data_IF_391553203886
#
_entry.id   IF_391553203886
#
_cell.length_a   1.000
_cell.length_b   1.000
_cell.length_c   1.000
_cell.angle_alpha   90.00
_cell.angle_beta   90.00
_cell.angle_gamma   90.00
#
_symmetry.space_group_name_H-M   'P 1'
#
loop_
_entity.id
_entity.type
_entity.pdbx_description
1 polymer ?
#
# COMPACT_ATOMS: atom_id res chain seq x y z
N UNK A 1 4.25 14.21 0.52
CA UNK A 1 2.74 14.28 0.46
C UNK A 1 2.58 15.18 1.31
N UNK A 2 2.81 15.11 2.54
CA UNK A 2 2.85 16.02 3.43
C UNK A 2 3.27 17.49 3.51
N UNK A 3 4.48 17.64 2.77
CA UNK A 3 5.41 18.80 2.79
C UNK A 3 4.59 19.98 2.18
N UNK A 4 4.15 19.32 0.72
CA UNK A 4 3.00 20.04 -0.10
C UNK A 4 1.92 21.05 0.47
N UNK A 5 1.44 22.24 -0.29
CA UNK A 5 0.89 22.84 -0.12
C UNK A 5 -0.50 21.84 0.15
N UNK A 6 -1.65 23.04 -0.42
CA UNK A 6 -3.11 22.69 -0.17
C UNK A 6 -3.29 21.56 -1.24
N UNK A 7 -2.74 21.77 -2.13
CA UNK A 7 -2.19 20.96 -3.48
C UNK A 7 -1.41 19.94 -3.37
N UNK A 8 -1.46 18.83 -3.59
CA UNK A 8 -0.65 17.56 -4.15
C UNK A 8 -0.52 17.16 -5.29
N UNK A 9 1.36 17.12 -5.56
CA UNK A 9 1.39 16.59 -6.96
C UNK A 9 2.39 15.41 -6.63
N UNK A 10 2.01 13.90 -6.99
CA UNK A 10 2.47 13.05 -6.49
C UNK A 10 2.58 12.28 -8.11
N UNK A 11 3.83 12.33 -8.92
CA UNK A 11 3.79 11.70 -10.70
C UNK A 11 3.86 9.53 -9.63
N UNK A 12 3.65 9.41 -11.01
CA UNK A 12 3.28 7.96 -10.42
C UNK A 12 3.52 7.21 -12.09
N UNK A 13 4.17 6.12 -12.46
CA UNK A 13 4.22 5.80 -13.42
C UNK A 13 3.11 5.43 -14.88
N UNK A 14 3.14 5.18 -15.68
CA UNK A 14 2.65 5.14 -16.48
C UNK A 14 2.09 3.68 -15.83
N UNK A 15 0.82 3.33 -16.12
CA UNK A 15 -0.07 1.72 -15.66
C UNK A 15 -0.52 1.64 -14.49
N UNK A 16 0.26 2.89 -13.18
CA UNK A 16 -0.23 2.45 -11.85
C UNK A 16 -1.52 2.84 -11.73
N UNK A 17 -2.36 3.18 -12.26
CA UNK A 17 -3.95 3.03 -12.35
C UNK A 17 -4.36 2.01 -12.66
N UNK A 18 -4.25 1.01 -12.92
CA UNK A 18 -4.37 0.03 -13.54
C UNK A 18 -3.92 -1.15 -12.91
N UNK A 19 -3.05 -0.95 -11.72
CA UNK A 19 -1.95 -2.00 -10.78
C UNK A 19 -2.94 -1.61 -9.51
N UNK A 20 -3.68 -3.21 -9.11
CA UNK A 20 -3.67 -3.38 -7.98
C UNK A 20 -2.59 -3.32 -6.65
N UNK A 21 -2.87 -2.19 -5.53
CA UNK A 21 -1.53 -1.83 -4.72
C UNK A 21 -2.45 -3.10 -3.31
N UNK A 22 -1.94 -3.99 -3.30
CA UNK A 22 -2.41 -4.99 -1.98
C UNK A 22 -1.34 -4.01 -0.71
N UNK A 23 -2.59 -3.43 0.21
CA UNK A 23 -1.96 -3.26 1.49
C UNK A 23 -2.84 -3.61 2.70
N UNK A 24 -2.54 -4.30 3.87
CA UNK A 24 -3.64 -4.67 4.88
C UNK A 24 -2.94 -3.81 6.17
N UNK A 25 -3.82 -3.59 7.09
CA UNK A 25 -3.47 -3.91 8.75
C UNK A 25 -2.55 -4.61 9.24
N UNK A 26 -1.69 -4.13 10.00
CA UNK A 26 -0.33 -5.28 10.70
C UNK A 26 -1.50 -6.49 11.36
N UNK A 27 -2.74 -5.64 12.25
CA UNK A 27 -3.73 -6.13 13.37
C UNK A 27 -4.39 -7.23 12.73
N UNK A 28 -5.02 -7.10 11.42
CA UNK A 28 -5.67 -8.26 10.65
C UNK A 28 -4.98 -9.15 10.31
N UNK A 29 -3.46 -9.05 9.75
CA UNK A 29 -2.87 -10.23 9.82
C UNK A 29 -2.18 -10.66 10.89
N UNK A 30 -1.83 -10.09 11.88
CA UNK A 30 -1.42 -11.01 13.24
C UNK A 30 -2.78 -11.66 13.71
N UNK A 31 -4.13 -11.47 13.51
CA UNK A 31 -5.07 -11.66 14.35
C UNK A 31 -5.76 -12.99 13.61
N UNK A 32 -5.67 -12.81 11.79
CA UNK A 32 -5.81 -13.78 10.87
C UNK A 32 -4.82 -15.10 11.16
N UNK A 33 -3.53 -14.99 11.14
CA UNK A 33 -2.57 -16.01 11.58
C UNK A 33 -2.97 -16.73 12.87
N UNK A 34 -3.28 -16.15 13.81
CA UNK A 34 -3.65 -16.49 15.46
C UNK A 34 -5.37 -17.35 15.21
N UNK A 35 -6.04 -16.73 14.36
CA UNK A 35 -7.14 -17.52 14.57
C UNK A 35 -6.64 -18.76 13.83
N UNK A 36 -6.43 -18.60 12.14
CA UNK A 36 -6.50 -19.46 11.06
C UNK A 36 -5.74 -20.66 11.95
N UNK A 37 -4.35 -20.34 12.20
CA UNK A 37 -3.28 -21.69 13.26
C UNK A 37 -3.83 -22.32 14.21
N UNK A 38 -5.54 -21.50 14.86
CA UNK A 38 -6.02 -22.85 16.20
C UNK A 38 -7.17 -23.34 15.61
N UNK A 39 -7.50 -23.34 14.25
CA UNK A 39 -8.30 -24.23 13.34
C UNK A 39 -8.23 -25.24 12.96
N UNK A 40 -9.29 -26.74 12.97
CA UNK A 40 -7.95 -27.94 12.29
C UNK A 40 -8.56 -27.70 11.11
N UNK A 41 -10.04 -26.36 10.26
CA UNK A 41 -9.74 -26.71 8.92
C UNK A 41 -8.69 -26.10 8.27
N UNK A 42 -7.72 -25.45 9.09
CA UNK A 42 -6.90 -24.96 8.14
C UNK A 42 -5.75 -25.87 7.62
N UNK A 43 -5.63 -27.45 8.22
CA UNK A 43 -4.93 -28.04 7.87
C UNK A 43 -4.89 -28.32 5.90
N UNK A 44 -3.11 -28.18 5.51
CA UNK A 44 -3.05 -28.30 4.10
C UNK A 44 -3.67 -26.67 3.55
N UNK A 45 -4.16 -26.24 4.22
CA UNK A 45 -4.56 -24.81 3.38
C UNK A 45 -3.25 -23.92 3.33
N UNK A 46 -3.15 -23.37 2.13
CA UNK A 46 -2.50 -21.69 1.63
C UNK A 46 -3.35 -20.65 1.82
N UNK A 47 -2.92 -19.61 2.49
CA UNK A 47 -3.99 -18.41 2.61
C UNK A 47 -2.91 -17.23 1.72
N UNK A 48 -3.56 -16.57 1.23
CA UNK A 48 -3.28 -14.87 1.06
C UNK A 48 -3.97 -13.95 1.81
N UNK A 49 -3.11 -13.85 3.28
CA UNK A 49 -3.91 -12.77 4.06
C UNK A 49 -3.62 -11.07 3.65
N UNK A 50 -4.41 -10.76 2.32
CA UNK A 50 -4.52 -9.23 1.59
C UNK A 50 -5.47 -9.12 1.66
N UNK A 51 -5.93 -8.18 1.04
CA UNK A 51 -7.08 -6.87 0.57
C UNK A 51 -8.04 -7.69 -0.60
N UNK A 52 -9.14 -8.01 -0.53
CA UNK A 52 -10.27 -8.91 -1.26
C UNK A 52 -10.42 -8.04 -1.96
N UNK A 53 -10.52 -6.35 -2.45
CA UNK A 53 -10.55 -5.24 -2.94
C UNK A 53 -9.56 -4.27 -3.05
N UNK A 54 -8.54 -4.54 -3.34
CA UNK A 54 -7.39 -3.45 -2.81
C UNK A 54 -7.52 -2.11 -4.11
N UNK A 55 -6.90 -1.10 -3.20
CA UNK A 55 -6.77 0.19 -4.65
C UNK A 55 -6.02 0.38 -5.39
N UNK A 56 -6.23 0.91 -6.33
CA UNK A 56 -4.79 1.23 -7.35
C UNK A 56 -3.94 1.71 -6.75
N UNK A 57 -2.59 2.16 -7.56
CA UNK A 57 -2.17 2.84 -6.89
C UNK A 57 -2.61 4.46 -7.04
N UNK A 58 -2.84 4.42 -7.88
CA UNK A 58 -3.58 5.87 -7.81
C UNK A 58 -4.61 6.89 -7.12
N UNK A 59 -5.58 5.28 -6.61
CA UNK A 59 -6.60 5.73 -5.47
C UNK A 59 -5.80 5.80 -3.95
N UNK A 60 -5.06 5.29 -3.58
CA UNK A 60 -4.68 4.95 -2.71
C UNK A 60 -3.22 6.30 -2.53
N UNK A 61 -2.74 6.93 -3.30
CA UNK A 61 -2.11 8.41 -3.14
C UNK A 61 -3.09 9.38 -3.23
N UNK A 62 -4.22 9.10 -4.04
CA UNK A 62 -5.65 9.89 -3.32
C UNK A 62 -6.05 9.92 -2.33
N UNK A 63 -6.41 8.66 -1.88
CA UNK A 63 -7.33 8.48 -0.72
C UNK A 63 -5.94 9.19 0.54
N UNK A 64 -4.76 8.70 0.08
CA UNK A 64 -3.68 9.40 1.11
C UNK A 64 -3.78 10.98 1.37
N UNK A 65 -3.99 11.59 0.42
CA UNK A 65 -4.24 13.55 -0.04
C UNK A 65 -5.56 13.53 0.76
N UNK A 66 -6.32 13.12 0.30
CA UNK A 66 -7.78 13.52 1.19
C UNK A 66 -7.32 13.25 2.61
N UNK A 67 -6.65 12.21 3.30
CA UNK A 67 -6.46 12.28 4.79
C UNK A 67 -5.26 13.24 5.20
N UNK A 68 -4.79 13.45 4.34
CA UNK A 68 -3.54 14.60 4.60
C UNK A 68 -4.15 15.58 4.32
N UNK A 69 -5.50 15.61 4.19
CA UNK A 69 -6.05 16.99 4.33
C UNK A 69 -6.24 18.30 2.46
N UNK A 70 -5.64 17.52 1.97
CA UNK A 70 -5.13 18.08 0.66
C UNK A 70 -6.48 18.16 -0.19
N UNK A 71 -6.75 19.65 -0.68
CA UNK A 71 -7.62 20.41 -1.05
C UNK A 71 -7.89 19.34 -3.05
N UNK A 72 -6.91 19.13 -3.37
CA UNK A 72 -6.90 18.38 -4.52
C UNK A 72 -5.19 17.43 -4.32
N UNK A 73 -5.40 16.21 -5.16
CA UNK A 73 -4.29 15.63 -5.50
C UNK A 73 -3.91 15.11 -6.87
N UNK A 74 -3.12 15.32 -7.39
CA UNK A 74 -3.04 15.09 -8.43
C UNK A 74 -1.65 14.08 -9.03
N UNK A 75 -2.01 12.94 -10.07
CA UNK A 75 -1.12 12.01 -10.26
C UNK A 75 -0.34 12.16 -11.59
N UNK A 76 -0.05 12.78 -11.85
CA UNK A 76 0.72 12.61 -13.41
C UNK A 76 1.61 11.55 -13.38
N UNK A 77 0.79 11.15 -14.83
CA UNK A 77 1.72 9.39 -15.45
C UNK A 77 3.48 10.05 -16.16
N UNK A 78 4.26 9.38 -15.38
CA UNK A 78 5.63 9.21 -16.56
C UNK A 78 5.92 7.79 -16.91
N UNK A 79 6.85 8.15 -18.10
CA UNK A 79 7.40 6.86 -18.90
C UNK A 79 8.74 6.65 -17.25
N UNK A 80 8.34 4.98 -16.85
CA UNK A 80 9.07 4.26 -15.81
C UNK A 80 10.75 4.19 -16.46
N UNK A 81 11.07 3.93 -17.83
CA UNK A 81 11.83 3.79 -18.45
C UNK A 81 13.14 5.04 -18.37
N UNK A 82 12.71 6.54 -18.46
CA UNK A 82 12.84 7.34 -18.77
C UNK A 82 13.34 7.73 -17.46
N UNK A 83 12.80 8.16 -16.59
CA UNK A 83 12.86 8.19 -14.91
C UNK A 83 13.85 7.56 -14.77
N UNK A 84 13.51 5.96 -14.39
CA UNK A 84 14.95 5.38 -13.86
C UNK A 84 16.40 5.66 -14.28
N UNK A 85 16.67 6.14 -15.73
CA UNK A 85 17.69 6.04 -16.81
C UNK A 85 18.09 7.40 -15.98
N UNK A 86 17.28 8.28 -16.01
CA UNK A 86 17.60 9.84 -15.67
C UNK A 86 17.93 9.63 -13.76
N UNK A 87 17.56 8.89 -12.66
CA UNK A 87 17.87 8.60 -11.64
C UNK A 87 18.99 7.63 -11.56
N UNK A 88 19.39 6.85 -12.42
CA UNK A 88 20.30 5.91 -12.48
C UNK A 88 21.89 7.11 -12.64
N UNK A 89 21.57 7.87 -13.76
CA UNK A 89 23.08 8.94 -14.25
C UNK A 89 23.10 9.90 -12.89
N UNK A 90 21.95 10.36 -12.41
CA UNK A 90 21.85 11.72 -11.41
C UNK A 90 22.18 11.71 -9.65
N UNK A 91 21.35 10.22 -9.50
CA UNK A 91 21.15 10.35 -8.12
C UNK A 91 20.67 8.65 -8.33
N UNK A 92 21.85 8.11 -8.46
CA UNK A 92 21.86 6.29 -8.21
C UNK A 92 21.36 5.72 -7.20
N UNK A 93 21.56 6.47 -6.05
CA UNK A 93 21.37 6.59 -4.45
C UNK A 93 20.25 6.93 -4.16
N UNK A 94 19.58 7.30 -5.05
CA UNK A 94 18.00 7.67 -4.88
C UNK A 94 16.95 6.24 -4.35
N UNK A 95 16.40 6.57 -3.39
CA UNK A 95 14.95 5.14 -2.48
C UNK A 95 14.34 4.62 -3.58
N UNK A 96 14.08 5.14 -4.26
CA UNK A 96 13.04 4.59 -5.91
C UNK A 96 13.95 3.75 -6.06
N UNK A 97 15.21 3.68 -6.89
CA UNK A 97 16.39 2.82 -7.53
C UNK A 97 16.31 1.49 -6.45
N UNK A 98 16.97 2.16 -5.25
CA UNK A 98 17.39 1.18 -4.11
C UNK A 98 16.46 0.61 -3.97
N UNK A 99 15.00 0.73 -3.78
CA UNK A 99 13.72 -0.17 -3.09
C UNK A 99 13.22 -0.95 -4.42
N UNK A 100 13.29 -0.70 -5.48
CA UNK A 100 12.89 -1.33 -6.32
C UNK A 100 11.18 -0.80 -6.55
N UNK A 101 11.15 0.13 -6.06
CA UNK A 101 9.65 0.72 -5.78
C UNK A 101 8.98 1.13 -6.85
N UNK A 102 9.52 1.20 -8.15
CA UNK A 102 8.96 1.56 -9.38
C UNK A 102 8.59 0.16 -9.76
N UNK A 103 8.80 -1.31 -9.55
CA UNK A 103 8.52 -2.10 -9.91
C UNK A 103 7.03 -2.22 -9.12
N UNK A 104 7.12 -2.31 -7.89
CA UNK A 104 5.48 -2.90 -7.01
C UNK A 104 4.87 -1.67 -7.65
N UNK A 105 4.82 -0.45 -8.12
CA UNK A 105 3.89 0.74 -8.46
C UNK A 105 3.43 0.20 -9.63
N UNK A 106 3.57 -0.73 -10.49
CA UNK A 106 3.18 -1.32 -11.94
C UNK A 106 2.82 -2.92 -11.51
N UNK A 107 3.14 -3.72 -10.22
CA UNK A 107 3.19 -4.96 -10.03
C UNK A 107 1.65 -5.32 -10.62
N UNK A 108 1.49 -6.22 -11.70
CA UNK A 108 0.49 -6.52 -11.91
C UNK A 108 0.22 -7.57 -11.31
N UNK A 109 -0.12 -8.18 -10.12
CA UNK A 109 -0.62 -9.13 -8.78
C UNK A 109 -1.91 -9.06 -8.48
N UNK A 110 -2.40 -9.91 -8.19
CA UNK A 110 -3.76 -10.12 -7.87
C UNK A 110 -3.49 -11.43 -6.77
N UNK A 111 -4.30 -11.12 -5.44
CA UNK A 111 -4.27 -12.35 -4.53
C UNK A 111 -5.42 -13.23 -4.60
N UNK A 112 -5.65 -14.26 -4.53
CA UNK A 112 -6.41 -15.25 -4.30
C UNK A 112 -7.11 -15.34 -2.72
N UNK A 113 -7.75 -14.17 -2.15
CA UNK A 113 -8.37 -14.19 -1.04
C UNK A 113 -9.31 -15.13 -0.47
N UNK A 114 -9.92 -16.62 -1.18
CA UNK A 114 -11.04 -16.76 -0.93
C UNK A 114 -10.92 -18.04 0.37
N UNK A 115 -9.79 -18.88 0.22
CA UNK A 115 -9.52 -19.74 1.68
C UNK A 115 -9.62 -19.02 3.13
N UNK A 116 -9.10 -17.56 3.21
CA UNK A 116 -8.67 -16.67 4.05
C UNK A 116 -10.13 -15.89 4.16
N UNK A 117 -11.00 -15.37 3.64
CA UNK A 117 -12.33 -15.09 3.46
C UNK A 117 -13.45 -16.19 4.21
N UNK A 118 -13.43 -17.70 3.28
CA UNK A 118 -13.99 -18.54 3.88
C UNK A 118 -13.52 -18.87 5.50
N UNK A 119 -12.46 -19.23 5.47
CA UNK A 119 -12.31 -19.94 7.00
C UNK A 119 -12.52 -18.97 8.49
N UNK A 120 -12.44 -17.08 8.02
CA UNK A 120 -12.36 -16.06 8.55
C UNK A 120 -13.86 -15.91 8.87
N UNK A 121 -14.43 -16.34 8.21
CA UNK A 121 -16.48 -16.11 8.01
C UNK A 121 -16.61 -16.64 9.61
N UNK A 122 -17.43 -15.18 10.25
CA UNK A 122 -18.33 -15.20 11.51
C UNK A 122 -16.90 -15.05 12.92
N UNK A 123 -15.71 -14.92 12.16
CA UNK A 123 -14.59 -14.49 13.40
C UNK A 123 -14.59 -12.95 13.54
N UNK A 124 -15.19 -12.19 13.14
CA UNK A 124 -14.82 -10.74 13.11
C UNK A 124 -13.58 -10.11 12.51
N UNK A 125 -12.88 -10.78 11.99
CA UNK A 125 -11.61 -10.26 11.30
C UNK A 125 -11.88 -10.25 9.91
N UNK A 126 -11.81 -9.34 9.76
CA UNK A 126 -11.51 -8.81 8.37
C UNK A 126 -10.49 -7.92 7.94
N UNK A 127 -10.28 -7.59 6.75
CA UNK A 127 -9.49 -6.17 6.68
C UNK A 127 -10.47 -5.34 6.32
N UNK A 128 -10.39 -4.18 6.80
CA UNK A 128 -10.62 -2.81 6.32
C UNK A 128 -10.62 -2.76 5.39
N UNK A 129 -11.76 -1.26 4.24
CA UNK A 129 -11.45 -0.80 3.53
C UNK A 129 -10.14 0.25 3.78
N UNK A 130 -9.11 0.44 2.41
CA UNK A 130 -7.73 1.40 2.87
C UNK A 130 -8.32 2.45 3.01
N UNK A 131 -9.41 3.22 2.71
CA UNK A 131 -10.26 4.53 3.13
C UNK A 131 -10.54 4.52 4.36
N UNK A 132 -11.09 3.74 5.28
CA UNK A 132 -11.24 3.37 6.95
C UNK A 132 -10.13 4.16 7.19
N UNK A 133 -9.05 3.61 7.25
CA UNK A 133 -7.59 3.26 7.99
C UNK A 133 -6.42 4.85 7.74
N UNK A 134 -6.82 4.88 6.30
CA UNK A 134 -6.02 6.24 5.76
C UNK A 134 -5.53 7.00 6.63
N UNK A 135 -6.50 8.07 7.49
CA UNK A 135 -6.99 9.02 8.19
C UNK A 135 -5.63 8.29 9.50
N UNK A 136 -6.11 7.36 10.03
CA UNK A 136 -5.06 6.65 10.95
C UNK A 136 -3.91 6.68 10.83
N UNK A 137 -3.00 6.28 9.37
CA UNK A 137 -1.88 6.38 9.19
C UNK A 137 -1.05 7.69 8.75
N UNK A 138 -2.29 8.74 8.15
CA UNK A 138 -1.90 10.13 8.13
C UNK A 138 -1.33 10.81 9.94
N UNK A 139 -1.77 10.55 10.14
CA UNK A 139 -1.99 10.96 12.27
C UNK A 139 -1.26 10.72 12.63
N UNK A 140 -0.54 8.63 12.53
CA UNK A 140 0.76 8.35 13.31
C UNK A 140 1.85 9.06 12.81
N UNK A 141 1.83 9.27 11.17
CA UNK A 141 3.22 9.97 10.71
C UNK A 141 3.26 11.10 11.23
N UNK A 142 2.45 12.09 11.50
CA UNK A 142 2.03 13.15 11.97
C UNK A 142 2.59 13.49 13.62
N UNK A 143 2.25 12.09 14.30
CA UNK A 143 2.21 12.45 15.27
C UNK A 143 4.17 11.91 16.10
N UNK A 144 4.38 11.17 14.95
CA UNK A 144 5.90 10.25 14.97
C UNK A 144 7.20 10.99 14.50
N UNK A 145 7.21 12.74 14.24
CA UNK A 145 8.29 12.54 12.86
C UNK A 145 9.93 12.39 13.22
N UNK A 146 9.89 11.19 14.38
CA UNK A 146 11.22 10.78 14.70
C UNK A 146 11.45 9.36 14.49
N UNK A 147 10.65 8.93 13.57
CA UNK A 147 10.23 7.68 12.71
C UNK A 147 10.48 7.85 11.22
N UNK A 148 12.10 7.44 11.03
CA UNK A 148 12.65 7.82 9.74
C UNK A 148 12.11 6.28 9.11
N UNK A 149 12.86 5.82 7.70
CA UNK A 149 13.20 5.19 6.80
C UNK A 149 14.27 4.21 7.41
N UNK A 150 14.64 4.76 8.21
CA UNK A 150 16.02 3.71 8.49
C UNK A 150 15.61 2.45 9.09
N UNK A 151 14.38 2.25 9.50
CA UNK A 151 14.03 0.82 9.77
C UNK A 151 13.84 0.09 8.51
N UNK A 152 13.57 0.46 7.31
CA UNK A 152 13.26 -0.03 6.19
C UNK A 152 14.45 -0.21 5.64
N UNK A 153 15.41 -0.19 6.06
CA UNK A 153 17.10 -0.19 5.06
C UNK A 153 17.57 -1.51 5.35
#
# INVERSE_FOLDING_TARGET
LLEQGDYAVVPAPRGAGDAEFNVVPRDYVVDAISYLSGIDESEGKVYHLADPDPPSTVELVKTLGEAAGKTKTFVPPYPKGVVRGLLESLAPDHELIESGGFEFQTWSASFDCSNAIEDLEGSGIEPPRFEEYADSLVEFYRAHPEIDDAGMR
#
